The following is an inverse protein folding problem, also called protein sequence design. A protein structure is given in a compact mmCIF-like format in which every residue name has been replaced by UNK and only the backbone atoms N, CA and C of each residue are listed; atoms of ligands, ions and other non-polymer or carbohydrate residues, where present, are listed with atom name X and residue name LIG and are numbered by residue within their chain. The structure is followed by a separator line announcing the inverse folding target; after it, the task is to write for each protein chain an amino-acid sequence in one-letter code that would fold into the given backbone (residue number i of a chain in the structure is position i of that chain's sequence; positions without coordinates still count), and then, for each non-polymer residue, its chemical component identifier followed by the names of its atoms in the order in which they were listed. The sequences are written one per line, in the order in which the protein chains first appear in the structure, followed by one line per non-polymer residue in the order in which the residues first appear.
data_IF_263448074362
#
_entry.id   IF_263448074362
#
_cell.length_a   1.000
_cell.length_b   1.000
_cell.length_c   1.000
_cell.angle_alpha   90.00
_cell.angle_beta   90.00
_cell.angle_gamma   90.00
#
_symmetry.space_group_name_H-M   'P 1'
#
loop_
_entity.id
_entity.type
_entity.pdbx_description
1 polymer ?
#
# COMPACT_ATOMS: atom_id res chain seq x y z
N UNK A 1 -11.88 -15.95 -18.46
CA UNK A 1 -11.63 -14.78 -17.19
C UNK A 1 -10.35 -15.80 -16.75
N UNK A 2 -9.30 -15.05 -17.03
CA UNK A 2 -7.77 -15.40 -16.14
C UNK A 2 -7.70 -15.16 -14.71
N UNK A 3 -7.44 -16.94 -14.15
CA UNK A 3 -7.16 -17.15 -13.03
C UNK A 3 -5.75 -17.11 -12.35
N UNK A 4 -5.65 -15.54 -11.87
CA UNK A 4 -3.85 -15.59 -11.58
C UNK A 4 -4.33 -16.14 -9.93
N UNK A 5 -3.05 -17.53 -10.34
CA UNK A 5 -2.99 -17.70 -8.70
C UNK A 5 -2.33 -16.70 -7.91
N UNK A 6 -2.92 -16.59 -6.45
CA UNK A 6 -2.03 -15.64 -5.48
C UNK A 6 -1.29 -16.59 -5.08
N UNK A 7 -0.01 -15.92 -4.92
CA UNK A 7 1.62 -16.53 -4.76
C UNK A 7 1.36 -16.07 -3.00
N UNK A 8 1.12 -15.36 -3.02
CA UNK A 8 1.16 -14.99 -1.32
C UNK A 8 0.03 -15.90 -0.39
N UNK A 9 0.74 -16.22 0.56
CA UNK A 9 0.37 -16.90 1.63
C UNK A 9 -0.36 -16.29 2.97
N UNK A 10 -0.12 -14.66 2.80
CA UNK A 10 -0.77 -13.90 3.72
C UNK A 10 -2.39 -13.59 3.42
N UNK A 11 -2.74 -13.68 4.84
CA UNK A 11 -4.30 -14.05 5.04
C UNK A 11 -5.03 -12.35 4.78
N UNK A 12 -3.89 -11.31 4.89
CA UNK A 12 -4.03 -9.71 5.44
C UNK A 12 -5.01 -9.62 3.66
N UNK A 13 -4.19 -10.62 2.47
CA UNK A 13 -4.32 -10.09 1.41
C UNK A 13 -5.52 -10.90 0.83
N UNK A 14 -5.84 -12.17 1.35
CA UNK A 14 -7.21 -12.80 1.08
C UNK A 14 -8.47 -11.26 0.93
N UNK A 15 -8.29 -10.49 1.86
CA UNK A 15 -9.60 -9.75 2.12
C UNK A 15 -9.64 -9.24 0.13
N UNK A 16 -8.45 -8.81 -0.68
CA UNK A 16 -8.65 -8.36 -1.58
C UNK A 16 -9.28 -9.21 -2.90
N UNK A 17 -9.95 -10.51 -2.40
CA UNK A 17 -10.75 -11.45 -3.43
C UNK A 17 -12.43 -11.12 -3.57
N UNK A 18 -12.50 -9.80 -2.41
CA UNK A 18 -14.03 -9.86 -2.36
C UNK A 18 -14.23 -8.33 -2.89
N UNK A 19 -13.27 -7.52 -3.42
CA UNK A 19 -13.16 -6.46 -4.19
C UNK A 19 -14.23 -6.78 -5.31
N UNK A 20 -15.40 -5.57 -4.87
CA UNK A 20 -16.51 -5.34 -6.33
C UNK A 20 -15.59 -5.06 -7.52
N UNK A 21 -16.30 -4.88 -8.63
CA UNK A 21 -16.09 -4.56 -9.55
C UNK A 21 -15.71 -3.13 -9.62
N UNK A 22 -14.57 -2.66 -9.69
CA UNK A 22 -14.03 -1.07 -9.47
C UNK A 22 -13.37 -0.84 -11.25
N UNK A 23 -13.17 0.73 -11.44
CA UNK A 23 -12.89 1.51 -12.11
C UNK A 23 -11.53 2.18 -11.70
N UNK A 24 -9.99 1.65 -12.00
CA UNK A 24 -9.01 2.14 -12.00
C UNK A 24 -8.99 3.82 -12.86
N UNK A 25 -9.65 3.90 -13.93
CA UNK A 25 -9.34 4.14 -14.81
C UNK A 25 -10.93 4.94 -15.49
N UNK A 26 -10.69 6.17 -15.39
CA UNK A 26 -12.32 6.66 -16.09
C UNK A 26 -12.01 6.23 -17.43
N UNK A 27 -13.06 5.76 -18.31
CA UNK A 27 -13.22 5.75 -19.66
C UNK A 27 -12.97 7.42 -20.62
N UNK A 28 -11.91 7.77 -20.83
CA UNK A 28 -11.72 9.30 -21.87
C UNK A 28 -11.45 10.18 -20.57
N UNK A 29 -10.76 9.68 -19.63
CA UNK A 29 -10.09 10.70 -18.71
C UNK A 29 -8.57 10.42 -18.42
N UNK A 30 -7.41 11.40 -18.20
CA UNK A 30 -6.42 11.21 -17.73
C UNK A 30 -6.34 9.91 -16.31
N UNK A 31 -5.41 9.04 -16.08
CA UNK A 31 -5.21 8.79 -14.54
C UNK A 31 -5.16 9.90 -13.77
N UNK A 32 -5.80 9.41 -12.25
CA UNK A 32 -5.52 10.58 -11.44
C UNK A 32 -5.99 9.58 -10.18
N UNK A 33 -4.98 9.74 -9.37
CA UNK A 33 -5.19 8.94 -7.79
C UNK A 33 -6.41 9.32 -7.14
N UNK A 34 -6.79 10.48 -6.99
CA UNK A 34 -7.96 10.99 -6.60
C UNK A 34 -9.22 10.37 -7.07
N UNK A 35 -9.48 10.12 -8.12
CA UNK A 35 -10.44 9.28 -8.72
C UNK A 35 -10.32 7.77 -8.66
N UNK A 36 -9.09 7.25 -8.41
CA UNK A 36 -8.88 5.53 -8.62
C UNK A 36 -9.49 4.62 -7.55
N UNK A 37 -10.85 4.12 -7.79
CA UNK A 37 -11.81 3.51 -7.41
C UNK A 37 -11.09 2.10 -6.38
N UNK A 38 -10.13 2.06 -7.12
CA UNK A 38 -9.57 0.77 -6.25
C UNK A 38 -8.42 1.20 -5.65
N UNK A 39 -7.81 2.15 -5.49
CA UNK A 39 -6.75 2.33 -4.38
C UNK A 39 -7.46 2.95 -3.19
N UNK A 40 -8.83 3.78 -3.52
CA UNK A 40 -9.82 4.89 -2.20
C UNK A 40 -10.26 2.86 -1.88
N UNK A 41 -10.62 1.87 -2.53
CA UNK A 41 -11.01 1.27 -2.01
C UNK A 41 -10.38 -0.16 -0.68
N UNK A 42 -8.55 0.38 -1.28
CA UNK A 42 -7.65 -0.54 -0.76
C UNK A 42 -7.37 0.35 0.65
N UNK A 43 -7.23 1.74 0.26
CA UNK A 43 -7.00 2.55 1.82
C UNK A 43 -7.82 2.52 2.85
N UNK A 44 -9.39 2.27 2.64
CA UNK A 44 -10.17 2.04 3.61
C UNK A 44 -11.01 0.69 4.20
N UNK A 45 -9.54 -0.26 3.90
CA UNK A 45 -9.35 -1.76 4.50
C UNK A 45 -7.85 -1.51 5.51
N UNK A 46 -7.48 -1.49 6.74
CA UNK A 46 -6.81 -1.43 7.70
C UNK A 46 -5.81 -2.92 7.12
N UNK A 47 -5.99 -3.48 7.23
CA UNK A 47 -5.28 -4.72 7.37
C UNK A 47 -4.78 -5.16 6.07
N UNK A 48 -4.93 -4.28 4.88
CA UNK A 48 -4.28 -4.16 3.48
C UNK A 48 -3.18 -3.02 3.64
N UNK A 49 -3.31 -1.66 4.27
CA UNK A 49 -2.50 -0.72 5.24
C UNK A 49 -1.45 -1.59 5.47
N UNK A 50 -1.89 -2.57 6.81
CA UNK A 50 -1.06 -2.65 7.76
C UNK A 50 -0.06 -3.66 6.71
N UNK A 51 -0.40 -4.97 5.52
CA UNK A 51 0.51 -5.05 5.07
C UNK A 51 1.04 -4.00 4.29
N UNK A 52 0.87 -3.73 3.81
CA UNK A 52 1.89 -2.45 2.76
C UNK A 52 3.24 -1.86 3.84
N UNK A 53 2.32 -1.05 4.72
CA UNK A 53 3.35 -1.23 6.08
C UNK A 53 4.34 -1.97 6.74
N UNK A 54 4.07 -3.35 6.99
CA UNK A 54 4.98 -4.41 7.44
C UNK A 54 5.89 -4.97 6.55
N UNK A 55 5.40 -4.68 4.73
CA UNK A 55 6.64 -5.11 3.54
C UNK A 55 7.32 -3.50 3.87
N UNK A 56 6.85 -2.47 4.15
CA UNK A 56 8.42 -1.26 3.96
C UNK A 56 9.05 -1.54 4.60
N UNK A 57 8.44 -1.93 5.83
CA UNK A 57 9.22 -2.25 7.60
C UNK A 57 10.14 -3.48 7.41
N UNK A 58 9.60 -4.41 6.64
CA UNK A 58 10.88 -5.66 6.33
C UNK A 58 12.13 -5.10 4.98
N UNK A 59 11.45 -4.55 3.88
CA UNK A 59 12.18 -4.63 3.42
C UNK A 59 13.32 -2.76 3.48
N UNK A 60 13.33 -2.13 4.89
CA UNK A 60 14.49 -1.62 5.01
C UNK A 60 14.11 0.28 4.77
N UNK A 61 12.67 0.04 4.01
CA UNK A 61 12.88 1.35 3.86
C UNK A 61 12.08 2.48 4.59
N UNK A 62 11.47 2.15 5.77
CA UNK A 62 11.29 2.48 7.01
C UNK A 62 11.31 2.30 8.20
N UNK A 63 11.80 2.53 9.30
CA UNK A 63 12.09 2.63 10.60
C UNK A 63 11.43 3.14 11.61
N UNK A 64 10.76 2.25 12.96
CA UNK A 64 10.11 2.87 13.78
C UNK A 64 11.60 3.54 14.76
N UNK A 65 11.25 4.14 15.34
CA UNK A 65 11.99 4.85 16.39
C UNK A 65 11.28 4.65 17.53
N UNK A 66 11.61 3.98 18.82
CA UNK A 66 11.09 3.70 19.66
C UNK A 66 10.98 5.26 20.72
N UNK A 67 12.38 5.42 20.86
CA UNK A 67 12.76 6.70 22.00
C UNK A 67 11.43 8.00 21.22
N UNK A 68 11.30 8.30 19.83
CA UNK A 68 10.43 9.82 19.54
C UNK A 68 9.02 8.90 19.45
N UNK A 69 9.11 7.21 18.98
CA UNK A 69 7.73 7.13 18.79
C UNK A 69 7.19 7.60 17.62
N UNK A 70 8.24 7.68 16.73
CA UNK A 70 7.98 8.05 15.65
C UNK A 70 8.09 7.11 14.17
N UNK A 71 7.59 7.11 13.09
CA UNK A 71 8.36 6.67 11.93
C UNK A 71 8.90 7.44 10.84
N UNK A 72 9.94 7.01 10.42
CA UNK A 72 11.23 8.11 9.36
C UNK A 72 11.07 7.04 8.15
N UNK A 73 11.91 7.39 6.89
CA UNK A 73 12.22 6.78 6.24
C UNK A 73 13.43 6.69 6.26
N UNK A 74 14.31 5.81 5.62
CA UNK A 74 15.82 5.89 6.65
C UNK A 74 16.45 6.64 5.67
N UNK A 75 16.58 7.30 4.68
CA UNK A 75 16.84 7.88 3.92
C UNK A 75 16.49 9.50 4.32
N UNK A 76 15.90 9.92 5.08
CA UNK A 76 14.99 11.39 5.38
C UNK A 76 16.20 12.20 6.09
N UNK A 77 16.63 11.33 6.65
CA UNK A 77 18.15 12.30 7.46
C UNK A 77 19.36 12.17 6.82
N UNK A 78 19.56 11.69 5.88
CA UNK A 78 20.83 11.41 5.26
C UNK A 78 20.79 12.91 3.95
N UNK A 79 19.50 13.31 3.73
CA UNK A 79 20.09 14.51 2.57
C UNK A 79 20.13 15.64 3.11
N UNK A 80 20.19 16.02 4.85
CA UNK A 80 20.78 17.61 5.55
C UNK A 80 22.29 17.84 5.70
N UNK A 81 23.08 17.10 5.06
CA UNK A 81 24.32 17.44 5.14
C UNK A 81 24.90 18.23 4.60
N UNK A 82 24.62 18.69 3.00
CA UNK A 82 25.60 19.80 2.25
C UNK A 82 24.84 21.30 2.94
#
# INVERSE_FOLDING_TARGET
MAKCKSTSKDKRLKIAKGMPPLRRKLPNKSYSYKNDQVMDWISKRPALIDYVLDKLVANGYIVYDPKLKLWYGVDYFEENED
#
